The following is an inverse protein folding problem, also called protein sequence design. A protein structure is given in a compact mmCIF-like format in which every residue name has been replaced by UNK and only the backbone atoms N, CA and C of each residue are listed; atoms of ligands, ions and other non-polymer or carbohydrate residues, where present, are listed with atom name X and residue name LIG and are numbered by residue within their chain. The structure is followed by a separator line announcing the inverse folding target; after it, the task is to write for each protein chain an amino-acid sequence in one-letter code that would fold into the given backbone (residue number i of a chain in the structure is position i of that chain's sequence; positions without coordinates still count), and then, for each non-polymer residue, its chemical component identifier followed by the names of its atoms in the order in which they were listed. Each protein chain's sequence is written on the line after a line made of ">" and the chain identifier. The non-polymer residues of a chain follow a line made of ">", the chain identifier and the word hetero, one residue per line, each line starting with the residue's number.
data_IF_981416799704
#
_entry.id   IF_981416799704
#
_cell.length_a   1.000
_cell.length_b   1.000
_cell.length_c   1.000
_cell.angle_alpha   90.00
_cell.angle_beta   90.00
_cell.angle_gamma   90.00
#
_symmetry.space_group_name_H-M   'P 1'
#
loop_
_entity.id
_entity.type
_entity.pdbx_description
1 polymer ?
#
# COMPACT_ATOMS: atom_id res chain seq x y z
N UNK A 1 0.28 -3.97 9.45
CA UNK A 1 1.58 -4.77 10.42
C UNK A 1 2.74 -4.40 9.87
N UNK A 2 3.09 -4.62 12.01
CA UNK A 2 4.65 -4.36 12.00
C UNK A 2 4.91 -5.49 12.62
N UNK A 3 6.25 -6.04 12.64
CA UNK A 3 6.94 -6.94 12.93
C UNK A 3 8.00 -6.44 13.84
N UNK A 4 8.63 -6.74 15.40
CA UNK A 4 9.62 -6.63 15.66
C UNK A 4 10.03 -7.89 16.42
N UNK A 5 11.51 -7.70 16.27
CA UNK A 5 12.63 -9.02 17.14
C UNK A 5 11.94 -8.43 18.47
N UNK A 6 12.11 -9.08 19.58
CA UNK A 6 12.07 -9.19 21.11
C UNK A 6 13.48 -9.08 21.81
N UNK A 7 14.29 -9.85 21.24
CA UNK A 7 15.75 -9.62 21.35
C UNK A 7 16.68 -10.18 19.85
N UNK A 8 18.07 -10.08 20.33
CA UNK A 8 18.63 -10.00 18.91
C UNK A 8 19.03 -11.61 18.12
N UNK A 9 18.35 -12.40 18.73
CA UNK A 9 18.57 -13.68 17.93
C UNK A 9 16.96 -13.79 17.04
N UNK A 10 16.13 -13.35 17.88
CA UNK A 10 14.48 -13.02 16.63
C UNK A 10 15.18 -11.86 15.61
N UNK A 11 15.75 -11.20 16.01
CA UNK A 11 15.96 -9.88 15.38
C UNK A 11 16.44 -10.17 13.99
N UNK A 12 17.60 -11.16 14.45
CA UNK A 12 18.83 -11.66 13.30
C UNK A 12 18.20 -12.50 12.32
N UNK A 13 17.31 -13.08 12.82
CA UNK A 13 16.61 -14.65 11.69
C UNK A 13 15.41 -13.99 11.15
N UNK A 14 14.76 -12.47 12.05
CA UNK A 14 13.55 -11.88 10.45
C UNK A 14 14.33 -11.13 9.66
N UNK A 15 15.68 -10.69 10.45
CA UNK A 15 16.69 -9.75 8.73
C UNK A 15 16.83 -10.70 7.85
N UNK A 16 17.48 -12.26 8.37
CA UNK A 16 17.44 -12.55 7.10
C UNK A 16 16.61 -13.32 6.46
N UNK A 17 15.14 -13.48 7.23
CA UNK A 17 13.61 -14.18 6.23
C UNK A 17 13.82 -12.64 5.46
N UNK A 18 13.77 -11.35 5.80
CA UNK A 18 13.48 -10.14 5.14
C UNK A 18 14.74 -10.34 3.65
N UNK A 19 15.68 -10.62 3.43
CA UNK A 19 17.15 -10.51 2.76
C UNK A 19 17.12 -11.31 1.79
N UNK A 20 16.61 -12.74 2.22
CA UNK A 20 16.27 -14.38 1.29
C UNK A 20 14.47 -13.80 0.65
N UNK A 21 14.37 -12.89 1.14
CA UNK A 21 12.60 -13.03 0.36
C UNK A 21 11.78 -13.49 0.76
N UNK A 22 11.86 -14.52 2.28
CA UNK A 22 11.03 -15.38 2.67
C UNK A 22 9.86 -14.86 3.13
N UNK A 23 9.78 -13.41 3.13
CA UNK A 23 8.19 -12.90 3.64
C UNK A 23 7.84 -12.44 2.37
N UNK A 24 6.18 -13.05 2.71
CA UNK A 24 5.33 -12.79 1.62
C UNK A 24 4.76 -11.50 1.88
N UNK A 25 4.30 -10.38 1.37
CA UNK A 25 3.65 -9.25 2.14
C UNK A 25 2.15 -8.79 0.90
N UNK A 26 1.45 -8.31 1.43
CA UNK A 26 0.30 -7.56 0.99
C UNK A 26 -0.08 -6.36 1.53
N UNK A 27 -0.06 -5.21 0.50
CA UNK A 27 -0.54 -3.89 0.90
C UNK A 27 -1.93 -4.02 0.34
N UNK A 28 -2.24 -2.86 0.68
CA UNK A 28 -3.66 -2.24 0.30
C UNK A 28 -3.18 -0.45 -0.27
N UNK A 29 -3.80 -0.27 -1.54
CA UNK A 29 -3.28 1.43 -0.96
C UNK A 29 -4.44 1.55 -2.12
N UNK A 30 -4.80 3.04 -2.21
CA UNK A 30 -5.16 4.09 -2.80
C UNK A 30 -4.75 4.59 -3.83
N UNK A 31 -4.80 4.74 -5.11
CA UNK A 31 -3.89 5.36 -5.81
C UNK A 31 -5.13 6.02 -7.03
N UNK A 32 -4.51 7.16 -7.46
CA UNK A 32 -5.22 8.11 -8.18
C UNK A 32 -5.07 7.46 -9.38
N UNK A 33 -6.32 7.63 -10.10
CA UNK A 33 -7.27 7.15 -11.62
C UNK A 33 -7.55 5.80 -11.70
N UNK A 34 -7.78 5.54 -12.86
CA UNK A 34 -7.53 3.78 -13.24
C UNK A 34 -6.60 3.24 -13.13
N UNK A 35 -6.47 2.50 -12.31
CA UNK A 35 -5.35 1.49 -12.63
C UNK A 35 -5.50 0.37 -13.14
N UNK A 36 -4.55 -0.25 -14.28
CA UNK A 36 -4.51 -1.41 -15.42
C UNK A 36 -4.91 -2.75 -13.88
N UNK A 37 -5.90 -3.13 -14.70
CA UNK A 37 -6.41 -4.84 -14.11
C UNK A 37 -5.66 -5.66 -13.21
N UNK A 38 -4.12 -5.58 -13.91
CA UNK A 38 -2.97 -6.25 -13.25
C UNK A 38 -1.93 -5.41 -13.90
N UNK A 39 -1.05 -5.58 -13.53
CA UNK A 39 0.59 -4.95 -13.80
C UNK A 39 1.77 -5.48 -12.80
N UNK A 40 2.73 -5.63 -13.71
CA UNK A 40 4.30 -6.60 -13.23
C UNK A 40 5.33 -5.39 -13.21
N UNK A 41 5.46 -4.88 -11.89
CA UNK A 41 6.36 -3.62 -11.71
C UNK A 41 7.80 -3.96 -11.72
N UNK A 42 8.35 -4.10 -12.77
CA UNK A 42 10.40 -4.59 -12.68
C UNK A 42 10.79 -3.40 -12.90
N UNK A 43 11.15 -2.40 -12.18
CA UNK A 43 11.65 -1.17 -12.35
C UNK A 43 12.68 -1.12 -11.29
N UNK A 44 14.36 -0.91 -11.46
CA UNK A 44 14.89 -0.88 -10.77
C UNK A 44 15.38 0.67 -9.21
N UNK A 45 15.26 0.84 -8.66
CA UNK A 45 15.24 1.75 -7.41
C UNK A 45 16.77 1.97 -6.80
N UNK A 46 17.14 3.05 -6.86
CA UNK A 46 18.12 3.86 -6.35
C UNK A 46 17.68 3.84 -5.03
N UNK A 47 18.73 3.50 -3.98
CA UNK A 47 18.54 4.25 -2.85
C UNK A 47 18.34 5.67 -2.37
N UNK A 48 17.31 6.26 -1.37
CA UNK A 48 16.73 7.58 -1.78
C UNK A 48 17.99 8.16 -1.08
N UNK A 49 19.04 8.06 -0.27
CA UNK A 49 20.50 8.38 0.47
C UNK A 49 21.51 8.30 0.00
N UNK A 50 21.48 7.28 -0.82
CA UNK A 50 22.53 7.28 -1.70
C UNK A 50 22.64 8.33 -2.66
N UNK A 51 24.19 8.33 -3.07
CA UNK A 51 24.79 9.24 -4.25
C UNK A 51 24.33 8.91 -5.18
N UNK A 52 24.38 10.16 -6.12
CA UNK A 52 23.35 9.96 -7.78
C UNK A 52 23.78 9.29 -8.47
N UNK A 53 25.55 8.75 -8.73
CA UNK A 53 25.83 7.42 -9.44
C UNK A 53 25.32 6.07 -8.72
N UNK A 54 24.87 5.68 -7.56
CA UNK A 54 24.98 4.94 -6.61
C UNK A 54 24.08 4.08 -7.71
N UNK A 55 24.58 2.58 -7.88
CA UNK A 55 23.82 1.61 -8.61
C UNK A 55 22.18 1.49 -8.14
N UNK A 56 21.18 0.83 -9.18
CA UNK A 56 19.83 1.25 -8.42
C UNK A 56 19.87 -0.32 -8.63
N UNK A 57 18.96 -0.69 -7.77
CA UNK A 57 18.57 -1.99 -7.39
C UNK A 57 17.72 -2.74 -7.30
N UNK A 58 17.60 -4.01 -8.12
CA UNK A 58 16.42 -4.70 -8.46
C UNK A 58 15.35 -4.79 -7.45
N UNK A 59 14.20 -4.20 -8.18
CA UNK A 59 12.72 -4.31 -7.43
C UNK A 59 11.79 -4.65 -8.36
N UNK A 60 10.70 -5.32 -7.52
CA UNK A 60 9.95 -5.54 -8.37
C UNK A 60 8.38 -5.90 -7.32
N UNK A 61 7.27 -5.34 -7.88
CA UNK A 61 6.14 -5.66 -7.37
C UNK A 61 4.72 -5.95 -8.48
N UNK A 62 4.14 -7.01 -7.52
CA UNK A 62 2.91 -7.13 -8.68
C UNK A 62 2.00 -6.37 -7.96
N UNK A 63 1.02 -5.78 -9.02
CA UNK A 63 -0.22 -5.03 -8.58
C UNK A 63 -2.11 -5.62 -9.33
N UNK A 64 -2.58 -5.25 -8.37
CA UNK A 64 -3.91 -6.50 -9.03
C UNK A 64 -5.17 -5.16 -8.35
N UNK A 65 -5.50 -4.09 -9.21
CA UNK A 65 -6.85 -3.36 -8.92
C UNK A 65 -7.75 -3.88 -8.60
N UNK A 66 -8.65 -3.77 -7.24
CA UNK A 66 -9.34 -4.86 -6.86
C UNK A 66 -10.91 -3.64 -6.84
N UNK A 67 -10.95 -2.70 -7.08
CA UNK A 67 -12.35 -1.55 -7.26
C UNK A 67 -11.48 -0.57 -7.91
N UNK A 68 -12.55 0.30 -8.55
CA UNK A 68 -12.48 1.48 -9.16
C UNK A 68 -13.44 2.52 -8.59
N UNK A 69 -13.08 3.88 -8.45
CA UNK A 69 -13.93 4.86 -8.09
C UNK A 69 -14.26 5.75 -9.08
N UNK A 70 -14.85 6.86 -9.24
CA UNK A 70 -15.08 8.06 -9.56
C UNK A 70 -16.12 8.73 -9.02
N UNK A 71 -15.78 10.05 -9.17
CA UNK A 71 -16.47 11.08 -8.43
C UNK A 71 -16.83 12.19 -9.07
N UNK A 72 -18.15 12.44 -9.19
CA UNK A 72 -18.67 13.49 -10.07
C UNK A 72 -17.78 15.08 -10.21
N UNK A 73 -17.55 14.91 -8.98
CA UNK A 73 -16.46 16.30 -8.45
C UNK A 73 -15.03 16.32 -9.00
N UNK A 74 -14.59 17.63 -9.64
CA UNK A 74 -13.56 17.46 -10.34
C UNK A 74 -12.78 17.63 -8.88
N UNK A 75 -11.09 17.00 -8.91
CA UNK A 75 -9.98 17.28 -8.25
C UNK A 75 -8.64 17.78 -9.02
N UNK A 76 -9.28 18.27 -10.63
CA UNK A 76 -8.53 18.95 -11.53
C UNK A 76 -9.29 19.75 -11.98
N UNK A 77 -9.20 20.78 -12.48
CA UNK A 77 -10.53 21.51 -13.65
C UNK A 77 -10.33 21.05 -14.85
N UNK A 78 -9.08 20.47 -15.33
CA UNK A 78 -8.73 20.04 -16.75
C UNK A 78 -10.24 18.30 -16.69
N UNK A 79 -9.98 18.20 -15.86
CA UNK A 79 -11.29 16.67 -15.84
C UNK A 79 -12.80 16.97 -15.14
N UNK A 80 -13.42 16.03 -15.98
CA UNK A 80 -14.95 16.29 -15.38
C UNK A 80 -15.57 15.28 -14.03
N UNK A 81 -14.80 14.57 -14.08
CA UNK A 81 -14.28 13.35 -12.78
C UNK A 81 -13.13 13.19 -12.04
N UNK A 82 -13.20 13.05 -10.85
CA UNK A 82 -12.04 12.78 -9.75
C UNK A 82 -11.92 10.50 -10.02
N UNK A 83 -11.06 10.73 -10.24
CA UNK A 83 -11.10 9.07 -10.51
C UNK A 83 -9.68 8.36 -9.59
N UNK A 84 -9.82 7.37 -9.19
CA UNK A 84 -9.07 6.33 -8.00
C UNK A 84 -9.25 4.78 -8.14
N UNK A 85 -8.47 4.20 -8.05
CA UNK A 85 -8.22 2.46 -7.67
C UNK A 85 -8.03 2.10 -6.30
N UNK A 86 -8.47 1.04 -5.75
CA UNK A 86 -7.95 0.13 -4.88
C UNK A 86 -7.05 -0.81 -5.21
N UNK A 87 -5.82 -0.73 -5.15
CA UNK A 87 -4.61 -1.43 -5.79
C UNK A 87 -4.23 -2.53 -4.64
N UNK A 88 -4.53 -3.62 -4.25
CA UNK A 88 -3.28 -4.36 -3.89
C UNK A 88 -2.07 -4.78 -4.33
N UNK A 89 -1.12 -4.58 -3.44
CA UNK A 89 0.22 -4.52 -4.25
C UNK A 89 0.98 -5.40 -3.43
N UNK A 90 1.68 -6.53 -4.19
CA UNK A 90 2.62 -7.56 -3.41
C UNK A 90 4.00 -7.26 -3.98
N UNK A 91 4.71 -6.33 -3.33
CA UNK A 91 6.50 -6.46 -3.70
C UNK A 91 6.94 -7.84 -3.02
N UNK A 92 7.92 -8.29 -3.83
CA UNK A 92 8.84 -9.93 -3.76
C UNK A 92 10.09 -9.37 -3.57
N UNK A 93 10.45 -7.57 -3.54
CA UNK A 93 11.78 -7.05 -2.86
C UNK A 93 11.54 -6.38 -2.11
N UNK A 94 12.17 -5.87 -1.31
CA UNK A 94 11.89 -5.10 -0.11
C UNK A 94 12.82 -3.45 -0.26
N UNK A 95 12.70 -2.71 -1.16
CA UNK A 95 13.59 -1.33 -1.29
C UNK A 95 13.28 -0.35 -0.41
N UNK A 96 13.37 0.66 -0.04
CA UNK A 96 12.72 1.65 0.52
C UNK A 96 12.02 2.86 -0.20
N UNK A 97 10.49 2.68 0.07
CA UNK A 97 9.95 3.55 -0.40
C UNK A 97 8.78 2.91 -1.50
N UNK A 98 9.60 1.33 -1.99
CA UNK A 98 9.11 0.53 -3.42
C UNK A 98 7.72 0.98 -3.80
N UNK A 99 6.90 0.54 -3.13
CA UNK A 99 5.52 0.74 -3.36
C UNK A 99 4.92 2.00 -3.83
N UNK A 100 5.62 2.95 -3.28
CA UNK A 100 5.11 4.38 -3.48
C UNK A 100 5.92 5.05 -4.82
N UNK A 101 6.76 4.51 -4.59
CA UNK A 101 8.00 4.83 -5.84
C UNK A 101 7.61 4.17 -7.34
N UNK A 102 7.11 2.30 -7.25
CA UNK A 102 6.74 1.76 -8.53
C UNK A 102 5.19 2.76 -8.76
N UNK A 103 4.19 2.51 -8.02
CA UNK A 103 3.02 3.30 -7.96
C UNK A 103 2.95 4.56 -8.85
N UNK A 104 4.17 5.04 -8.37
CA UNK A 104 4.20 6.54 -9.08
C UNK A 104 5.13 6.33 -10.36
N UNK A 105 6.10 4.98 -10.81
CA UNK A 105 6.60 5.07 -11.81
C UNK A 105 5.30 4.61 -13.19
N UNK A 106 4.31 4.12 -12.56
CA UNK A 106 3.19 3.55 -13.62
C UNK A 106 2.16 4.89 -13.58
N UNK A 107 2.44 5.93 -13.11
CA UNK A 107 1.81 7.07 -13.33
C UNK A 107 0.24 7.10 -12.29
N UNK A 108 0.02 6.08 -11.11
CA UNK A 108 -0.97 5.87 -10.68
C UNK A 108 -0.24 6.29 -9.02
N UNK A 109 0.14 7.05 -8.50
CA UNK A 109 0.76 7.55 -7.34
C UNK A 109 -0.26 7.14 -6.35
N UNK A 110 0.04 7.01 -4.99
CA UNK A 110 -0.89 6.53 -3.71
C UNK A 110 -0.97 8.22 -3.30
N UNK A 111 -2.51 8.17 -3.47
CA UNK A 111 -3.23 9.37 -2.77
C UNK A 111 -2.62 9.81 -1.39
N UNK A 112 -2.46 10.87 -0.90
CA UNK A 112 -1.96 11.57 0.48
C UNK A 112 -0.51 11.65 0.93
N UNK A 113 0.16 10.70 -0.47
CA UNK A 113 1.67 10.77 -0.30
C UNK A 113 2.20 11.84 -0.55
N UNK A 114 3.18 12.35 0.31
CA UNK A 114 3.61 13.70 0.57
C UNK A 114 4.80 13.82 -0.44
N UNK A 115 5.47 12.51 -0.54
CA UNK A 115 7.09 12.41 -1.19
C UNK A 115 6.81 12.42 -2.74
N UNK A 116 5.67 11.07 -2.74
CA UNK A 116 5.72 10.31 -4.48
C UNK A 116 4.54 10.84 -4.83
N UNK A 117 3.89 11.52 -4.01
CA UNK A 117 2.61 11.65 -4.85
C UNK A 117 2.12 13.35 -5.59
N UNK A 118 1.24 13.98 -6.06
CA UNK A 118 0.51 14.72 -6.53
C UNK A 118 -0.08 15.88 -4.79
N UNK A 119 0.65 16.82 -4.63
CA UNK A 119 0.19 17.83 -3.54
C UNK A 119 -1.38 18.37 -3.58
N UNK A 120 -1.32 19.11 -4.84
CA UNK A 120 -3.03 19.34 -4.98
C UNK A 120 -4.31 18.56 -5.18
N UNK A 121 -3.56 17.66 -5.38
CA UNK A 121 -4.16 16.14 -5.56
C UNK A 121 -4.72 15.59 -3.72
N UNK A 122 -3.45 15.64 -3.25
CA UNK A 122 -3.49 15.20 -2.20
C UNK A 122 -4.31 16.08 -0.61
N UNK A 123 -3.84 17.57 -1.12
CA UNK A 123 -5.22 18.39 -0.45
C UNK A 123 -6.87 18.02 -0.77
N UNK A 124 -7.29 17.90 -2.15
CA UNK A 124 -8.31 17.73 -2.40
C UNK A 124 -8.86 16.89 -1.64
N UNK A 125 -7.92 15.21 -1.80
CA UNK A 125 -8.54 14.18 -1.29
C UNK A 125 -8.31 14.36 0.37
N UNK A 126 -7.76 14.83 1.13
CA UNK A 126 -7.10 15.04 2.58
C UNK A 126 -9.01 16.16 3.18
N UNK A 127 -9.24 17.22 1.97
CA UNK A 127 -10.22 18.01 2.22
C UNK A 127 -11.44 17.26 2.14
N UNK A 128 -12.00 15.97 1.19
CA UNK A 128 -13.28 15.36 0.91
C UNK A 128 -13.37 14.28 2.13
N UNK A 129 -12.23 13.61 2.37
CA UNK A 129 -11.81 12.70 3.48
C UNK A 129 -11.95 13.10 4.78
N UNK A 130 -12.07 14.64 4.90
CA UNK A 130 -11.64 15.25 6.40
C UNK A 130 -10.41 14.46 6.84
N UNK A 131 -9.19 13.52 6.43
CA UNK A 131 -8.57 13.17 6.71
C UNK A 131 -6.88 13.25 5.78
N UNK A 132 -6.37 13.58 6.80
CA UNK A 132 -4.29 13.69 5.63
C UNK A 132 -3.89 12.52 6.28
N UNK A 133 -3.74 11.26 5.60
CA UNK A 133 -2.64 10.55 5.43
C UNK A 133 -2.33 9.92 4.24
N UNK A 134 -0.90 8.97 4.00
CA UNK A 134 -0.65 8.17 3.13
C UNK A 134 -1.75 6.97 3.26
N UNK A 135 -2.50 6.93 2.02
CA UNK A 135 -3.56 5.82 2.28
C UNK A 135 -2.43 4.35 1.55
N UNK A 136 -1.76 3.74 2.27
CA UNK A 136 -1.08 2.69 2.23
C UNK A 136 -1.35 1.84 3.41
N UNK A 137 -1.63 0.86 3.39
CA UNK A 137 -1.73 -0.34 4.62
C UNK A 137 -1.29 -1.59 3.88
N UNK A 138 -0.44 -2.00 5.26
CA UNK A 138 0.41 -3.28 5.31
C UNK A 138 -0.99 -4.15 5.61
N UNK A 139 -1.38 -4.57 4.98
CA UNK A 139 -2.41 -5.48 4.85
C UNK A 139 -2.27 -6.92 5.59
N UNK A 140 -1.83 -8.22 4.74
CA UNK A 140 -0.93 -9.37 5.18
C UNK A 140 0.47 -9.61 5.35
N UNK A 141 0.83 -10.04 5.80
CA UNK A 141 2.70 -10.64 6.24
C UNK A 141 2.12 -12.03 6.02
N UNK A 142 2.76 -13.09 5.87
CA UNK A 142 3.12 -14.48 6.07
C UNK A 142 5.11 -14.30 5.90
N UNK A 143 5.51 -14.86 7.00
CA UNK A 143 6.56 -14.88 7.51
C UNK A 143 7.05 -16.39 8.01
N UNK A 144 8.06 -16.98 8.02
CA UNK A 144 8.79 -17.99 8.82
C UNK A 144 8.98 -17.32 10.67
N UNK A 145 8.68 -18.29 11.23
CA UNK A 145 8.96 -17.67 12.68
C UNK A 145 9.89 -18.03 13.22
N UNK A 146 10.90 -16.95 13.59
CA UNK A 146 12.45 -16.89 13.83
C UNK A 146 12.77 -18.26 14.91
N UNK A 147 12.22 -18.88 15.51
CA UNK A 147 12.78 -20.46 16.13
C UNK A 147 12.79 -21.27 15.28
N UNK A 148 11.43 -21.50 15.16
CA UNK A 148 11.47 -23.30 14.32
C UNK A 148 10.94 -22.94 12.99
N UNK A 149 11.15 -21.74 12.38
CA UNK A 149 10.99 -21.74 10.85
C UNK A 149 9.69 -21.78 10.06
N UNK A 150 8.62 -22.49 11.04
CA UNK A 150 7.02 -22.45 10.64
C UNK A 150 6.58 -21.08 9.92
N UNK A 151 5.70 -21.37 8.87
CA UNK A 151 5.13 -20.40 8.60
C UNK A 151 3.84 -19.69 8.91
N UNK A 152 4.40 -18.09 9.66
CA UNK A 152 3.35 -17.46 10.51
C UNK A 152 2.60 -16.61 9.36
N UNK A 153 0.89 -16.65 9.28
CA UNK A 153 0.28 -15.52 8.84
C UNK A 153 0.05 -14.94 9.67
N UNK A 154 0.19 -13.14 9.20
CA UNK A 154 -0.30 -12.17 10.15
C UNK A 154 -0.91 -11.45 9.20
N UNK A 155 -2.52 -10.97 9.78
CA UNK A 155 -3.54 -10.28 9.36
C UNK A 155 -3.82 -9.02 10.28
N UNK A 156 -4.08 -7.89 9.59
CA UNK A 156 -4.10 -6.52 9.78
C UNK A 156 -5.79 -6.51 10.61
N UNK A 157 -6.68 -7.25 10.51
CA UNK A 157 -8.00 -7.33 10.55
C UNK A 157 -8.97 -6.62 9.17
N UNK A 158 -8.16 -5.65 8.66
CA UNK A 158 -9.05 -5.44 7.66
C UNK A 158 -9.66 -5.74 6.85
N UNK A 159 -11.04 -6.11 6.95
CA UNK A 159 -11.77 -6.77 5.67
C UNK A 159 -11.84 -6.15 4.15
N UNK A 160 -11.61 -7.36 3.64
CA UNK A 160 -11.23 -6.75 1.94
C UNK A 160 -12.06 -8.46 1.31
N UNK A 161 -12.93 -7.97 0.35
CA UNK A 161 -14.17 -7.02 0.11
C UNK A 161 -14.90 -6.68 1.55
N UNK A 162 -15.18 -5.24 1.20
CA UNK A 162 -15.99 -4.73 2.97
C UNK A 162 -17.04 -5.90 2.86
N UNK A 163 -17.34 -6.47 4.62
CA UNK A 163 -18.47 -7.52 4.74
C UNK A 163 -19.51 -6.61 4.61
N UNK A 164 -20.50 -7.31 4.41
CA UNK A 164 -21.72 -6.52 3.77
C UNK A 164 -22.62 -6.14 5.21
N UNK A 165 -22.21 -7.11 6.90
CA UNK A 165 -22.22 -6.86 7.87
C UNK A 165 -21.66 -5.73 8.49
N UNK A 166 -21.92 -5.02 9.68
CA UNK A 166 -20.99 -4.71 10.53
C UNK A 166 -20.03 -5.20 11.17
N UNK A 167 -18.95 -4.72 11.09
CA UNK A 167 -17.52 -5.24 11.62
C UNK A 167 -17.67 -4.70 13.42
N UNK A 168 -16.95 -5.82 14.11
CA UNK A 168 -17.03 -5.34 15.36
C UNK A 168 -16.45 -3.93 15.64
N UNK A 169 -17.24 -3.35 16.56
CA UNK A 169 -16.22 -2.26 16.95
C UNK A 169 -14.97 -2.44 17.56
N UNK A 170 -13.66 -2.33 16.94
CA UNK A 170 -12.75 -1.89 17.60
C UNK A 170 -11.95 -1.04 17.45
N UNK A 171 -12.58 0.15 18.41
CA UNK A 171 -12.27 1.70 18.92
C UNK A 171 -10.71 2.34 18.13
N UNK A 172 -10.08 0.94 18.43
CA UNK A 172 -8.25 1.15 18.21
C UNK A 172 -7.40 0.31 16.91
N UNK A 173 -9.04 -0.17 16.06
CA UNK A 173 -7.84 -1.30 15.11
C UNK A 173 -7.03 -0.17 14.00
N UNK A 174 -6.01 -0.15 13.72
CA UNK A 174 -4.94 0.24 12.98
C UNK A 174 -5.54 0.80 11.55
N UNK A 175 -6.63 0.10 11.21
CA UNK A 175 -7.24 0.44 9.83
C UNK A 175 -8.88 0.76 10.02
N UNK A 176 -9.08 1.60 11.46
CA UNK A 176 -10.60 2.16 11.27
C UNK A 176 -10.80 3.37 10.15
N UNK A 177 -9.77 3.87 9.96
CA UNK A 177 -9.70 4.91 9.01
C UNK A 177 -10.09 4.21 7.53
N UNK A 178 -9.66 3.31 6.94
CA UNK A 178 -10.06 2.83 6.31
C UNK A 178 -11.57 2.32 5.91
N UNK A 179 -12.12 2.20 7.26
CA UNK A 179 -13.25 1.83 7.37
C UNK A 179 -13.81 3.11 7.23
N UNK A 180 -13.88 4.01 8.12
CA UNK A 180 -14.39 5.30 7.80
C UNK A 180 -14.80 5.90 7.07
N UNK A 181 -13.60 6.25 6.55
CA UNK A 181 -13.32 7.18 4.97
C UNK A 181 -12.96 6.54 3.77
N UNK A 182 -12.72 4.98 3.67
CA UNK A 182 -12.61 4.35 2.63
C UNK A 182 -13.63 3.67 2.03
N UNK A 183 -14.31 2.68 2.56
CA UNK A 183 -14.92 2.36 2.06
C UNK A 183 -16.42 2.70 2.22
N UNK A 184 -16.61 3.34 2.62
CA UNK A 184 -17.85 4.23 2.90
C UNK A 184 -18.19 4.69 0.63
N UNK A 185 -16.88 4.80 0.30
CA UNK A 185 -16.94 5.55 -1.13
C UNK A 185 -17.88 4.40 -2.13
N UNK A 186 -18.41 4.97 -3.28
CA UNK A 186 -19.07 4.39 -4.08
C UNK A 186 -18.37 3.67 -5.04
N UNK A 187 -17.49 2.30 -4.49
CA UNK A 187 -16.71 1.65 -5.31
C UNK A 187 -17.70 0.76 -6.43
N UNK A 188 -16.86 0.77 -7.35
CA UNK A 188 -17.23 -0.20 -8.84
C UNK A 188 -16.16 -1.45 -8.60
N UNK A 189 -16.64 -2.52 -9.12
CA UNK A 189 -16.14 -3.79 -8.99
C UNK A 189 -14.88 -3.92 -9.91
N UNK A 190 -13.56 -4.40 -10.12
CA UNK A 190 -12.78 -4.25 -10.95
C UNK A 190 -13.21 -4.35 -12.33
#
# INVERSE_FOLDING_TARGET
>A
VLVMGLHPAAARALAAAFARHAVHKRYLALVRGWAPPQADVDHPLRPDDAPQDAPAQPAHTRLARLARLELPEPSDPRFATTRASLVLAEPTTGRRHQIRRHLKHVAHPILGDATHGKGPLNRWWAERLGLQRLWLHAWRLRLPHPQDGRMIPIDSGLPWPPAAAPLPRAPDAPWRDWQAHIFTLPWMAA
#
